data_IF_020937936277
#
_entry.id   IF_020937936277
#
_cell.length_a   1.000
_cell.length_b   1.000
_cell.length_c   1.000
_cell.angle_alpha   90.00
_cell.angle_beta   90.00
_cell.angle_gamma   90.00
#
_symmetry.space_group_name_H-M   'P 1'
#
loop_
_entity.id
_entity.type
_entity.pdbx_description
1 polymer ?
#
# COMPACT_ATOMS: atom_id res chain seq x y z
N UNK A 1 -84.14 -4.45 -21.16
CA UNK A 1 -83.60 -3.08 -20.21
C UNK A 1 -82.18 -3.60 -19.04
N UNK A 2 -81.30 -3.18 -19.73
CA UNK A 2 -80.21 -3.26 -19.00
C UNK A 2 -79.34 -4.59 -17.95
N UNK A 3 -78.10 -5.19 -18.10
CA UNK A 3 -76.80 -4.88 -18.35
C UNK A 3 -75.80 -5.72 -18.36
N UNK A 4 -75.13 -6.08 -19.06
CA UNK A 4 -73.81 -5.94 -19.27
C UNK A 4 -72.98 -6.32 -18.36
N UNK A 5 -72.01 -7.92 -17.72
CA UNK A 5 -70.62 -7.67 -16.85
C UNK A 5 -70.16 -8.66 -17.77
N UNK A 6 -69.08 -8.81 -18.63
CA UNK A 6 -68.13 -9.74 -18.97
C UNK A 6 -66.99 -9.86 -17.76
N UNK A 7 -66.31 -10.86 -17.10
CA UNK A 7 -65.63 -11.46 -16.75
C UNK A 7 -64.39 -11.56 -17.29
N UNK A 8 -63.69 -10.82 -17.44
CA UNK A 8 -62.19 -11.34 -17.89
C UNK A 8 -61.30 -11.23 -17.07
N UNK A 9 -60.72 -12.43 -16.92
CA UNK A 9 -59.74 -13.41 -16.39
C UNK A 9 -58.25 -12.60 -16.78
N UNK A 10 -57.90 -11.57 -16.46
CA UNK A 10 -56.83 -11.30 -16.14
C UNK A 10 -55.74 -11.88 -15.88
N UNK A 11 -55.04 -13.35 -16.20
CA UNK A 11 -53.57 -13.45 -14.87
C UNK A 11 -52.55 -12.59 -15.41
N UNK A 12 -52.50 -11.93 -14.63
CA UNK A 12 -50.93 -11.31 -14.21
C UNK A 12 -50.34 -12.18 -14.08
N UNK A 13 -49.42 -12.84 -15.21
CA UNK A 13 -48.62 -13.09 -15.13
C UNK A 13 -47.09 -12.44 -14.75
N UNK A 14 -47.49 -12.54 -13.14
CA UNK A 14 -46.07 -11.67 -12.35
C UNK A 14 -44.84 -13.06 -12.63
N UNK A 15 -44.22 -11.90 -13.73
CA UNK A 15 -42.80 -12.78 -13.70
C UNK A 15 -42.21 -12.17 -12.69
N UNK A 16 -41.95 -13.71 -11.65
CA UNK A 16 -40.42 -13.12 -10.85
C UNK A 16 -39.39 -13.33 -11.60
N UNK A 17 -39.09 -12.71 -12.45
CA UNK A 17 -37.68 -12.45 -12.77
C UNK A 17 -36.69 -12.72 -11.58
N UNK A 18 -36.88 -14.51 -11.59
CA UNK A 18 -35.87 -14.50 -10.90
C UNK A 18 -34.37 -14.21 -11.25
N UNK A 19 -33.68 -13.68 -10.77
CA UNK A 19 -32.49 -12.68 -10.88
C UNK A 19 -31.76 -13.97 -10.39
N UNK A 20 -31.56 -14.96 -11.52
CA UNK A 20 -30.16 -15.81 -11.36
C UNK A 20 -29.41 -14.64 -11.50
N UNK A 21 -28.71 -14.82 -10.46
CA UNK A 21 -27.14 -14.74 -9.95
C UNK A 21 -26.43 -15.61 -10.78
N UNK A 22 -26.18 -15.38 -11.85
CA UNK A 22 -25.38 -16.29 -12.49
C UNK A 22 -24.05 -16.20 -12.05
N UNK A 23 -23.93 -17.45 -11.88
CA UNK A 23 -22.83 -18.16 -11.32
C UNK A 23 -21.88 -18.11 -11.90
N UNK A 24 -20.55 -17.18 -11.68
CA UNK A 24 -19.13 -16.64 -12.45
C UNK A 24 -19.10 -18.33 -13.10
N UNK A 25 -18.68 -17.97 -14.61
CA UNK A 25 -18.21 -18.70 -15.64
C UNK A 25 -17.13 -19.42 -15.31
N UNK A 26 -16.25 -18.91 -14.78
CA UNK A 26 -14.51 -19.04 -14.91
C UNK A 26 -14.42 -20.11 -13.74
N UNK A 27 -14.44 -21.35 -14.44
CA UNK A 27 -13.34 -22.73 -14.32
C UNK A 27 -12.00 -22.83 -13.99
N UNK A 28 -11.67 -23.85 -12.96
CA UNK A 28 -10.33 -23.83 -12.37
C UNK A 28 -9.33 -24.34 -13.95
N UNK A 29 -10.37 -24.89 -15.20
CA UNK A 29 -9.77 -25.55 -16.17
C UNK A 29 -9.34 -23.81 -17.43
N UNK A 30 -10.46 -23.12 -16.88
CA UNK A 30 -10.62 -21.73 -17.75
C UNK A 30 -9.30 -21.14 -17.35
N UNK A 31 -8.64 -21.01 -16.00
CA UNK A 31 -7.61 -20.38 -15.25
C UNK A 31 -6.23 -21.59 -15.37
N UNK A 32 -6.16 -22.33 -15.49
CA UNK A 32 -5.10 -22.98 -15.70
C UNK A 32 -4.00 -22.81 -17.11
N UNK A 33 -4.25 -22.64 -18.18
CA UNK A 33 -3.53 -21.78 -19.43
C UNK A 33 -2.77 -20.66 -18.82
N UNK A 34 -3.76 -19.62 -17.88
CA UNK A 34 -2.95 -18.36 -17.71
C UNK A 34 -2.40 -18.32 -16.23
N UNK A 35 -2.42 -19.61 -15.50
CA UNK A 35 -1.87 -19.39 -14.30
C UNK A 35 -0.78 -20.38 -14.13
N UNK A 36 0.43 -19.44 -13.44
CA UNK A 36 1.69 -19.70 -13.70
C UNK A 36 1.86 -20.06 -11.92
N UNK A 37 2.99 -21.09 -11.84
CA UNK A 37 3.44 -21.27 -10.22
C UNK A 37 4.81 -21.31 -10.33
N UNK A 38 5.29 -20.78 -9.12
CA UNK A 38 6.81 -20.25 -8.35
C UNK A 38 6.77 -20.72 -6.71
N UNK A 39 8.06 -20.72 -6.68
CA UNK A 39 8.68 -20.44 -5.44
C UNK A 39 9.36 -19.84 -5.10
N UNK A 40 9.11 -18.80 -3.70
CA UNK A 40 10.16 -18.21 -2.82
C UNK A 40 11.11 -18.78 -2.45
N UNK A 41 12.60 -19.06 -2.30
CA UNK A 41 13.29 -20.00 -2.20
C UNK A 41 14.60 -19.14 -1.35
N UNK A 42 14.72 -18.94 -0.06
CA UNK A 42 16.54 -18.47 0.19
C UNK A 42 16.16 -17.16 -0.54
N UNK A 43 14.98 -16.18 -0.99
CA UNK A 43 15.90 -14.92 -1.18
C UNK A 43 15.39 -14.88 -3.09
N UNK A 44 14.93 -16.44 -3.41
CA UNK A 44 15.31 -16.53 -4.94
C UNK A 44 14.01 -16.90 -5.25
N UNK A 45 13.51 -16.39 -6.99
CA UNK A 45 12.19 -16.64 -7.32
C UNK A 45 12.54 -17.83 -8.52
N UNK A 46 12.37 -18.92 -7.97
CA UNK A 46 12.01 -19.98 -9.25
C UNK A 46 10.77 -20.63 -9.72
N UNK A 47 10.84 -21.74 -11.06
CA UNK A 47 10.07 -22.20 -11.41
C UNK A 47 9.04 -20.89 -12.56
N UNK A 48 8.20 -21.84 -13.15
CA UNK A 48 7.45 -21.06 -14.62
C UNK A 48 7.01 -19.94 -13.91
N UNK A 49 6.24 -19.52 -13.07
CA UNK A 49 5.70 -18.20 -12.68
C UNK A 49 6.63 -16.87 -12.32
N UNK A 50 8.22 -17.79 -11.90
CA UNK A 50 9.07 -16.39 -11.98
C UNK A 50 9.54 -16.16 -13.19
N UNK A 51 9.88 -16.79 -14.30
CA UNK A 51 10.38 -16.80 -15.62
C UNK A 51 9.06 -15.60 -16.10
N UNK A 52 7.91 -16.25 -15.93
CA UNK A 52 6.69 -15.01 -16.42
C UNK A 52 6.77 -13.75 -16.05
N UNK A 53 6.55 -13.35 -14.43
CA UNK A 53 7.35 -12.47 -13.99
C UNK A 53 8.22 -11.73 -14.24
N UNK A 54 9.71 -12.47 -14.46
CA UNK A 54 10.56 -11.14 -14.98
C UNK A 54 10.39 -10.92 -16.89
N UNK A 55 9.96 -11.68 -17.23
CA UNK A 55 9.76 -11.20 -19.12
C UNK A 55 8.54 -10.29 -18.87
N UNK A 56 7.58 -9.97 -17.73
CA UNK A 56 6.56 -8.62 -18.05
C UNK A 56 7.54 -7.73 -17.33
N UNK A 57 8.31 -7.74 -15.83
CA UNK A 57 9.34 -7.08 -15.20
C UNK A 57 10.24 -6.51 -16.80
N UNK A 58 10.85 -7.19 -17.41
CA UNK A 58 11.55 -6.86 -18.40
C UNK A 58 11.41 -5.78 -19.47
N UNK A 59 9.80 -5.62 -19.59
CA UNK A 59 8.80 -4.89 -20.68
C UNK A 59 8.81 -3.58 -20.22
N UNK A 60 8.00 -3.67 -18.78
CA UNK A 60 7.89 -2.85 -18.10
C UNK A 60 8.65 -1.27 -17.34
N UNK A 61 8.43 0.03 -17.98
CA UNK A 61 9.06 0.98 -17.52
C UNK A 61 9.01 1.06 -15.95
N UNK A 62 7.57 1.09 -15.38
CA UNK A 62 6.82 1.02 -14.32
C UNK A 62 6.36 -0.32 -12.99
N UNK A 63 6.81 -0.71 -12.42
CA UNK A 63 6.65 -2.10 -11.91
C UNK A 63 5.60 -1.44 -11.01
N UNK A 64 4.63 -1.80 -10.61
CA UNK A 64 3.84 -1.60 -9.37
C UNK A 64 2.94 -2.57 -8.86
N UNK A 65 3.51 -3.03 -7.20
CA UNK A 65 3.00 -3.96 -6.63
C UNK A 65 2.62 -3.96 -5.11
N UNK A 66 1.14 -4.23 -5.13
CA UNK A 66 0.34 -4.38 -4.08
C UNK A 66 0.85 -5.26 -2.94
N UNK A 67 0.54 -3.96 -1.56
CA UNK A 67 1.32 -4.83 -0.43
C UNK A 67 0.01 -5.43 -0.03
N UNK A 68 0.54 -6.53 0.89
CA UNK A 68 -0.70 -7.11 2.10
C UNK A 68 -0.12 -6.95 3.36
N UNK A 69 -0.65 -5.66 4.21
CA UNK A 69 -0.56 -5.28 5.52
C UNK A 69 0.05 -6.55 6.06
N UNK A 70 1.10 -6.34 7.04
CA UNK A 70 1.42 -7.23 8.48
C UNK A 70 1.94 -8.81 7.88
N UNK A 71 2.35 -8.83 6.77
CA UNK A 71 2.38 -10.16 5.74
C UNK A 71 4.01 -10.08 5.61
N UNK A 72 4.61 -11.25 6.35
CA UNK A 72 5.77 -12.25 5.87
C UNK A 72 6.21 -12.57 4.09
N UNK A 73 5.33 -13.24 4.05
CA UNK A 73 5.50 -13.39 2.41
C UNK A 73 5.58 -12.18 1.87
N UNK A 74 4.85 -11.37 1.58
CA UNK A 74 4.75 -10.15 0.94
C UNK A 74 5.67 -9.44 1.25
N UNK A 75 6.63 -9.54 2.66
CA UNK A 75 7.71 -8.71 2.45
C UNK A 75 9.09 -9.72 1.68
N UNK A 76 8.66 -10.89 2.32
CA UNK A 76 9.85 -11.96 1.03
C UNK A 76 10.05 -11.79 -0.11
N UNK A 77 9.06 -11.92 -0.16
CA UNK A 77 8.43 -11.54 -2.27
C UNK A 77 8.80 -10.62 -2.45
N UNK A 78 9.09 -9.59 -2.00
CA UNK A 78 9.33 -8.20 -2.27
C UNK A 78 10.66 -7.96 -2.13
N UNK A 79 11.15 -8.81 -1.21
CA UNK A 79 13.03 -8.66 -1.38
C UNK A 79 13.33 -9.97 -2.38
N UNK A 80 12.75 -10.78 -2.76
CA UNK A 80 13.38 -11.66 -3.71
C UNK A 80 13.19 -11.31 -4.89
N UNK A 81 11.99 -10.26 -5.16
CA UNK A 81 11.80 -9.62 -6.78
C UNK A 81 13.01 -8.41 -6.72
N UNK A 82 13.68 -7.98 -5.87
CA UNK A 82 14.22 -6.70 -6.58
C UNK A 82 15.71 -7.02 -6.86
N UNK A 83 16.57 -8.21 -6.81
CA UNK A 83 17.37 -8.85 -7.46
C UNK A 83 17.05 -9.24 -8.91
N UNK A 84 16.00 -9.23 -9.06
CA UNK A 84 15.10 -9.84 -10.97
C UNK A 84 14.82 -8.09 -11.17
N UNK A 85 14.29 -7.41 -10.23
CA UNK A 85 14.42 -5.49 -10.92
C UNK A 85 15.66 -5.06 -11.27
N UNK A 86 16.43 -5.58 -10.02
CA UNK A 86 17.82 -5.10 -10.66
C UNK A 86 18.75 -5.27 -11.99
N UNK A 87 18.04 -6.31 -12.62
CA UNK A 87 18.80 -6.93 -13.70
C UNK A 87 18.14 -6.12 -15.11
N UNK A 88 17.07 -5.78 -14.59
CA UNK A 88 16.16 -4.70 -15.71
C UNK A 88 16.35 -3.45 -15.49
N UNK A 89 17.73 -2.96 -14.95
CA UNK A 89 18.02 -1.57 -14.23
C UNK A 89 16.93 -0.63 -13.88
N UNK A 90 16.08 -0.93 -12.81
CA UNK A 90 15.22 -0.51 -11.79
C UNK A 90 16.44 -0.36 -11.05
N UNK A 91 16.35 0.68 -10.67
CA UNK A 91 17.19 1.49 -9.21
C UNK A 91 16.89 2.42 -8.52
N UNK A 92 15.54 2.46 -8.62
CA UNK A 92 14.31 3.84 -7.75
C UNK A 92 13.38 2.68 -7.22
N UNK A 93 13.06 2.80 -6.07
CA UNK A 93 12.02 2.56 -5.11
C UNK A 93 11.41 3.87 -4.53
N UNK A 94 9.81 3.54 -5.22
CA UNK A 94 9.06 4.52 -4.78
C UNK A 94 7.76 3.30 -3.12
N UNK A 95 7.98 3.88 -2.12
CA UNK A 95 7.83 3.43 -1.23
C UNK A 95 6.01 4.35 -1.02
N UNK A 96 5.13 4.02 -0.43
CA UNK A 96 3.52 5.11 -0.15
C UNK A 96 3.63 5.41 1.22
N UNK A 97 4.83 5.17 2.45
CA UNK A 97 5.22 5.65 3.51
C UNK A 97 5.21 7.34 3.45
N UNK A 98 5.22 7.77 4.42
CA UNK A 98 5.72 9.66 4.23
C UNK A 98 7.33 9.98 3.74
N UNK A 99 7.39 10.80 3.42
CA UNK A 99 8.88 11.52 2.60
C UNK A 99 10.02 11.40 4.26
N UNK A 100 9.73 11.78 5.42
CA UNK A 100 10.85 12.01 5.89
C UNK A 100 10.75 10.61 6.72
N UNK A 101 9.88 9.59 6.90
CA UNK A 101 10.14 8.32 6.58
C UNK A 101 10.79 7.68 5.82
N UNK A 102 10.31 7.48 4.58
CA UNK A 102 11.17 7.35 3.22
C UNK A 102 12.60 7.52 3.43
N UNK A 103 13.04 8.95 3.14
CA UNK A 103 14.50 9.74 3.53
C UNK A 103 15.02 8.86 4.61
N UNK A 104 14.43 8.60 6.03
CA UNK A 104 15.22 7.71 6.89
C UNK A 104 15.59 6.36 6.48
N UNK A 105 15.08 5.87 5.66
CA UNK A 105 15.48 4.79 4.87
C UNK A 105 16.01 4.94 3.98
N UNK A 106 16.32 5.75 3.36
CA UNK A 106 16.72 5.59 2.11
C UNK A 106 18.57 5.99 2.71
N UNK A 107 18.38 7.16 3.67
CA UNK A 107 19.65 7.44 4.63
C UNK A 107 20.48 5.73 4.74
N UNK A 108 19.63 5.41 5.62
CA UNK A 108 20.12 3.58 6.39
C UNK A 108 20.71 2.62 5.38
N UNK A 109 19.96 2.79 4.11
CA UNK A 109 20.49 1.62 2.96
C UNK A 109 21.69 2.20 2.79
N UNK A 110 22.31 3.78 3.16
CA UNK A 110 23.59 3.13 2.72
C UNK A 110 24.85 2.43 3.83
N UNK A 111 24.42 2.16 4.84
CA UNK A 111 24.76 1.33 5.66
C UNK A 111 24.27 -0.30 5.19
N UNK A 112 23.86 -1.19 4.35
CA UNK A 112 22.68 -2.04 4.70
C UNK A 112 22.72 -2.73 5.37
N UNK A 113 23.68 -2.92 6.05
CA UNK A 113 23.48 -3.76 7.52
C UNK A 113 22.75 -3.66 8.35
N UNK A 114 22.84 -2.18 8.92
CA UNK A 114 22.41 -1.73 10.21
C UNK A 114 21.07 -1.38 9.64
N UNK A 115 20.29 -1.48 8.80
CA UNK A 115 18.86 -1.56 8.50
C UNK A 115 18.29 -2.22 9.27
N UNK A 116 18.33 -3.49 9.61
CA UNK A 116 17.47 -3.97 10.62
C UNK A 116 17.47 -3.63 12.20
N UNK A 117 18.66 -3.54 12.66
CA UNK A 117 19.43 -3.18 13.95
C UNK A 117 18.22 -1.32 13.92
N UNK A 118 18.68 -0.30 13.45
CA UNK A 118 18.34 0.78 13.58
C UNK A 118 16.47 0.66 13.30
N UNK A 119 16.19 0.22 12.57
CA UNK A 119 15.09 0.17 12.19
C UNK A 119 14.34 -0.42 13.63
N UNK A 120 15.20 -1.30 14.58
CA UNK A 120 14.27 -1.95 15.87
C UNK A 120 14.41 -0.86 17.02
N UNK A 121 15.76 -0.05 16.37
CA UNK A 121 16.48 1.10 17.81
C UNK A 121 15.21 2.03 17.49
N UNK A 122 14.65 2.20 16.25
CA UNK A 122 13.64 3.36 16.26
C UNK A 122 12.53 2.57 16.60
N UNK A 123 11.72 1.65 16.24
CA UNK A 123 10.32 0.81 16.92
C UNK A 123 10.38 0.94 18.57
N UNK A 124 11.71 0.55 18.77
CA UNK A 124 11.58 0.36 20.63
C UNK A 124 12.03 1.59 21.35
N UNK A 125 12.08 2.49 20.59
CA UNK A 125 12.27 3.97 20.98
C UNK A 125 11.36 5.18 21.00
N UNK A 126 10.08 4.75 20.25
CA UNK A 126 9.10 5.41 19.63
C UNK A 126 7.79 4.54 19.52
N UNK A 127 8.12 3.14 19.67
CA UNK A 127 6.74 2.46 20.06
C UNK A 127 6.16 2.57 21.48
N UNK A 128 4.54 2.49 21.32
CA UNK A 128 3.54 3.17 22.40
C UNK A 128 2.51 1.95 22.39
N UNK A 129 2.14 1.30 23.81
CA UNK A 129 0.73 0.76 24.02
C UNK A 129 -0.32 1.44 23.94
N UNK A 130 -1.49 0.97 23.18
CA UNK A 130 -2.84 1.48 22.98
C UNK A 130 -3.40 0.37 23.16
N UNK A 131 -4.99 0.35 23.62
CA UNK A 131 -5.64 -0.96 23.99
C UNK A 131 -4.87 -2.33 24.18
N UNK A 132 -4.07 -2.33 25.02
CA UNK A 132 -3.16 -3.56 25.06
C UNK A 132 -2.77 -3.87 23.83
N UNK A 133 -2.57 -3.25 22.25
CA UNK A 133 -2.15 -3.49 21.41
C UNK A 133 -0.57 -2.80 21.15
N UNK A 134 0.25 -2.89 20.80
CA UNK A 134 1.31 -2.85 20.56
C UNK A 134 1.42 -1.23 19.08
N UNK A 135 1.91 -0.27 18.95
CA UNK A 135 1.74 0.61 17.94
C UNK A 135 3.01 0.78 17.75
N UNK A 136 4.01 1.18 16.17
CA UNK A 136 4.80 1.12 16.22
C UNK A 136 5.43 2.67 15.30
N UNK A 137 5.82 2.98 14.94
CA UNK A 137 6.01 4.52 14.57
C UNK A 137 6.01 4.54 13.09
N UNK A 138 6.06 3.46 12.27
CA UNK A 138 6.12 2.70 11.03
C UNK A 138 5.59 1.98 10.65
N UNK A 139 4.03 1.89 10.75
CA UNK A 139 2.67 0.69 11.18
C UNK A 139 3.45 -0.22 9.52
N UNK A 140 4.18 0.19 8.57
CA UNK A 140 4.31 -0.80 7.23
C UNK A 140 5.73 -0.91 7.12
N UNK A 141 6.56 -0.45 7.87
CA UNK A 141 7.98 -1.05 7.99
C UNK A 141 7.89 -1.65 9.43
N UNK A 142 7.18 -2.02 9.66
CA UNK A 142 7.46 -2.33 11.00
C UNK A 142 7.88 -3.75 11.80
N UNK A 143 8.10 -5.03 10.87
CA UNK A 143 8.50 -5.84 11.09
C UNK A 143 10.21 -6.27 10.41
N UNK A 144 10.50 -7.41 11.05
CA UNK A 144 11.83 -7.99 10.32
C UNK A 144 11.80 -8.28 9.25
N UNK A 145 10.95 -8.76 8.53
CA UNK A 145 10.63 -9.12 6.71
C UNK A 145 11.08 -7.71 6.03
N UNK A 146 10.07 -6.68 6.97
CA UNK A 146 10.14 -5.23 6.17
C UNK A 146 11.52 -4.36 6.22
N UNK A 147 11.72 -4.65 7.25
CA UNK A 147 13.47 -4.45 7.68
C UNK A 147 14.27 -5.06 6.51
N UNK A 148 13.95 -6.48 6.76
CA UNK A 148 14.93 -7.36 5.46
C UNK A 148 15.29 -6.84 3.98
N UNK A 149 13.56 -6.26 3.52
CA UNK A 149 13.40 -6.31 1.93
C UNK A 149 13.91 -4.53 2.52
N UNK A 150 14.44 -3.77 2.89
CA UNK A 150 14.78 -2.25 2.59
C UNK A 150 16.31 -2.61 2.90
N UNK A 151 17.02 -3.63 3.26
CA UNK A 151 18.24 -3.91 3.54
C UNK A 151 19.17 -4.17 2.21
N UNK A 152 17.68 -5.18 2.02
CA UNK A 152 17.83 -5.60 0.16
C UNK A 152 18.02 -4.71 -0.54
N UNK A 153 17.11 -3.51 -0.76
CA UNK A 153 17.74 -2.69 -2.00
C UNK A 153 18.74 -1.92 -1.99
N UNK A 154 19.81 -1.54 0.18
CA UNK A 154 20.57 -1.05 -0.08
C UNK A 154 22.16 -1.86 -0.65
N UNK A 155 21.25 -3.61 -0.80
CA UNK A 155 22.62 -4.20 -1.16
C UNK A 155 22.63 -4.00 -2.31
N UNK A 156 21.70 -3.39 -2.56
CA UNK A 156 21.82 -3.33 -4.50
C UNK A 156 21.91 -1.88 -5.04
N UNK A 157 22.28 -1.01 -4.14
CA UNK A 157 22.21 0.89 -4.03
C UNK A 157 21.23 0.95 -4.40
N UNK A 158 19.78 0.84 -4.57
CA UNK A 158 18.88 1.47 -4.66
C UNK A 158 18.25 3.15 -4.19
N UNK A 159 17.74 3.75 -4.55
CA UNK A 159 17.63 4.86 -3.89
C UNK A 159 15.89 4.25 -3.65
N UNK A 160 15.54 5.01 -2.44
CA UNK A 160 14.09 4.83 -1.48
C UNK A 160 14.07 6.29 -1.77
N UNK A 161 12.12 6.42 -2.48
CA UNK A 161 11.31 7.73 -2.00
C UNK A 161 10.43 7.32 -1.71
N UNK A 162 9.24 8.42 -0.51
CA UNK A 162 8.25 8.28 -0.09
C UNK A 162 7.35 9.04 -0.88
N UNK A 163 6.00 8.93 -0.66
CA UNK A 163 5.30 9.20 -1.56
C UNK A 163 3.91 9.62 -0.20
N UNK A 164 3.61 8.75 0.72
CA UNK A 164 2.44 8.67 1.02
C UNK A 164 2.63 9.63 2.09
N UNK A 165 0.96 9.23 3.16
CA UNK A 165 1.32 10.48 4.04
C UNK A 165 2.07 10.06 5.25
N UNK A 166 2.85 10.78 6.32
CA UNK A 166 3.32 10.27 7.66
C UNK A 166 2.17 9.26 8.23
N UNK A 167 2.50 8.55 9.36
CA UNK A 167 1.81 8.27 9.63
C UNK A 167 1.48 9.22 11.27
N UNK A 168 0.61 9.30 11.97
CA UNK A 168 0.14 9.83 12.96
C UNK A 168 0.87 8.93 14.32
N UNK A 169 1.45 8.04 14.55
CA UNK A 169 1.93 7.46 15.32
C UNK A 169 3.68 7.77 14.97
N UNK A 170 3.70 8.47 14.26
CA UNK A 170 5.34 8.67 14.13
C UNK A 170 6.04 10.08 14.66
N UNK A 171 4.46 11.25 15.11
CA UNK A 171 4.95 12.51 15.41
C UNK A 171 5.99 12.72 16.57
N UNK A 172 6.15 12.02 17.66
CA UNK A 172 7.48 11.67 18.54
C UNK A 172 8.74 12.09 17.66
N UNK A 173 9.18 11.08 16.75
CA UNK A 173 10.15 10.67 16.05
C UNK A 173 10.54 12.16 15.26
N UNK A 174 9.01 12.46 14.33
CA UNK A 174 9.31 13.93 14.01
C UNK A 174 9.78 14.79 14.52
N UNK A 175 9.24 15.18 15.58
CA UNK A 175 9.48 16.04 17.00
C UNK A 175 11.60 16.21 16.87
N UNK A 176 11.79 15.19 17.38
CA UNK A 176 13.27 15.23 17.58
C UNK A 176 14.10 15.27 15.99
N UNK A 177 13.88 15.16 14.99
CA UNK A 177 14.15 15.23 13.59
C UNK A 177 14.32 16.32 13.63
N UNK A 178 13.04 17.51 13.94
CA UNK A 178 12.87 18.94 13.67
C UNK A 178 13.86 19.79 14.58
N UNK A 179 14.08 19.28 15.73
CA UNK A 179 14.91 19.56 17.19
C UNK A 179 16.39 19.53 16.36
N UNK A 180 16.62 18.22 16.18
CA UNK A 180 18.25 17.65 15.31
C UNK A 180 18.28 18.89 14.32
N UNK A 181 17.57 18.88 13.46
CA UNK A 181 17.96 19.83 11.83
C UNK A 181 17.86 21.05 12.20
N UNK A 182 17.92 21.46 13.91
CA UNK A 182 18.23 22.78 14.29
C UNK A 182 20.04 22.96 14.72
N UNK A 183 20.20 24.33 14.21
CA UNK A 183 21.72 24.83 14.82
C UNK A 183 21.97 25.07 16.16
N UNK A 184 23.05 24.46 17.17
CA UNK A 184 23.05 24.47 18.21
C UNK A 184 22.80 25.64 18.83
N UNK A 185 22.78 26.57 18.46
CA UNK A 185 22.43 27.98 18.83
C UNK A 185 21.28 27.57 19.55
N UNK A 186 20.06 27.47 18.20
CA UNK A 186 18.84 27.39 17.77
C UNK A 186 18.35 26.06 18.91
N UNK A 187 18.85 25.13 19.06
CA UNK A 187 18.85 24.00 20.09
C UNK A 187 18.57 24.43 21.23
N UNK A 188 19.62 25.20 21.68
CA UNK A 188 19.77 25.64 22.92
C UNK A 188 18.72 26.29 23.23
N UNK A 189 18.30 27.36 22.51
CA UNK A 189 17.37 28.75 22.90
C UNK A 189 16.24 28.00 22.74
N UNK A 190 15.82 27.04 21.98
CA UNK A 190 14.54 26.65 21.85
C UNK A 190 14.48 25.09 22.68
N UNK A 191 15.21 24.85 23.52
CA UNK A 191 15.14 23.68 24.26
C UNK A 191 14.08 23.51 24.89
N UNK A 192 13.54 24.18 25.79
CA UNK A 192 12.30 24.05 26.44
C UNK A 192 11.13 23.49 25.56
N UNK A 193 10.96 24.58 24.76
CA UNK A 193 10.05 24.20 23.82
C UNK A 193 9.52 23.23 23.45
N UNK A 194 10.70 22.35 22.91
CA UNK A 194 10.96 21.41 22.06
C UNK A 194 10.39 20.64 23.19
N UNK A 195 11.22 20.41 24.61
CA UNK A 195 10.75 19.67 25.47
C UNK A 195 9.27 19.88 26.34
N UNK A 196 8.58 20.42 25.65
CA UNK A 196 6.73 20.68 25.92
C UNK A 196 6.25 20.25 24.99
N UNK A 197 6.80 20.36 23.77
CA UNK A 197 6.47 20.12 22.56
C UNK A 197 6.08 18.30 22.55
N UNK A 198 7.11 17.33 23.40
CA UNK A 198 7.58 16.52 23.22
C UNK A 198 6.67 15.88 24.53
N UNK A 199 6.31 16.28 25.24
CA UNK A 199 5.98 16.04 26.75
C UNK A 199 4.27 16.51 26.67
N UNK A 200 4.13 16.90 25.73
CA UNK A 200 2.30 17.30 25.40
C UNK A 200 2.03 16.29 23.92
N UNK A 201 3.14 15.86 23.44
CA UNK A 201 2.66 14.09 22.73
C UNK A 201 2.82 13.10 23.38
N UNK A 202 3.41 13.25 24.10
CA UNK A 202 3.62 11.52 24.72
C UNK A 202 2.25 11.48 26.36
N UNK A 203 1.74 12.59 26.34
CA UNK A 203 0.70 12.59 27.47
C UNK A 203 -0.44 12.52 26.76
N UNK A 204 -0.69 12.74 25.23
CA UNK A 204 -1.81 12.69 24.16
C UNK A 204 -1.91 11.24 23.74
N UNK A 205 -0.72 10.76 23.58
CA UNK A 205 -0.39 9.28 23.38
C UNK A 205 -1.32 8.13 24.02
N UNK A 206 -0.43 8.58 25.57
CA UNK A 206 -1.13 7.73 26.60
C UNK A 206 -2.46 7.80 27.02
N UNK A 207 -3.27 8.98 26.29
CA UNK A 207 -4.75 9.69 26.48
C UNK A 207 -5.32 8.91 25.22
N UNK A 208 -4.65 8.67 24.21
CA UNK A 208 -5.20 8.55 22.88
C UNK A 208 -6.55 7.89 23.02
N UNK A 209 -6.70 6.30 23.39
CA UNK A 209 -7.28 5.61 24.07
C UNK A 209 -8.27 5.60 22.50
N UNK A 210 -7.63 5.58 21.75
CA UNK A 210 -8.63 5.28 20.66
C UNK A 210 -9.77 6.72 19.91
N UNK A 211 -9.66 7.56 20.63
CA UNK A 211 -10.45 8.50 20.23
C UNK A 211 -9.30 9.56 19.25
N UNK A 212 -9.60 9.39 18.23
CA UNK A 212 -8.70 9.94 17.36
C UNK A 212 -8.88 11.53 17.32
N UNK A 213 -10.36 11.93 17.62
CA UNK A 213 -10.09 13.12 17.14
C UNK A 213 -10.24 14.26 18.18
N UNK A 214 -10.36 13.66 19.36
CA UNK A 214 -9.84 14.45 20.49
C UNK A 214 -8.27 14.78 20.75
N UNK A 215 -7.33 13.80 19.99
CA UNK A 215 -6.06 13.91 19.77
C UNK A 215 -6.10 14.72 18.52
N UNK A 216 -6.09 14.71 17.55
CA UNK A 216 -5.71 15.10 16.22
C UNK A 216 -6.14 16.87 16.63
N UNK A 217 -7.33 16.84 17.48
CA UNK A 217 -7.85 18.76 17.87
C UNK A 217 -7.40 19.01 18.99
N UNK A 218 -6.57 18.25 19.78
CA UNK A 218 -5.41 19.11 20.61
C UNK A 218 -4.34 19.29 20.23
N UNK A 219 -3.57 18.43 19.51
CA UNK A 219 -1.95 18.57 18.76
C UNK A 219 -2.43 19.78 18.14
N UNK A 220 -3.50 19.83 17.33
CA UNK A 220 -3.34 20.99 16.05
C UNK A 220 -4.08 22.68 16.88
N UNK A 221 -4.55 22.60 17.92
CA UNK A 221 -4.68 24.00 18.87
C UNK A 221 -3.65 24.19 20.35
N UNK A 222 -2.69 23.05 19.80
CA UNK A 222 -1.45 23.29 21.07
C UNK A 222 -0.42 24.25 20.86
N UNK A 223 -0.09 25.45 21.12
CA UNK A 223 0.28 26.23 21.07
C UNK A 223 1.96 26.22 21.01
N UNK A 224 2.34 24.92 22.06
CA UNK A 224 3.82 24.41 22.04
C UNK A 224 4.09 23.83 21.06
N UNK A 225 3.29 23.14 20.25
CA UNK A 225 3.67 22.31 19.41
C UNK A 225 3.48 23.13 17.92
N UNK A 226 2.74 24.20 17.79
CA UNK A 226 2.58 25.34 16.71
C UNK A 226 3.70 26.03 16.80
N UNK A 227 4.16 27.11 17.72
CA UNK A 227 5.39 27.66 17.83
C UNK A 227 6.12 26.80 17.60
N UNK A 228 6.62 25.44 18.41
CA UNK A 228 7.89 24.72 17.79
C UNK A 228 7.97 24.78 16.41
N UNK A 229 6.65 24.26 16.14
CA UNK A 229 7.28 23.70 14.49
C UNK A 229 7.20 24.95 13.10
N UNK A 230 6.94 26.26 13.55
CA UNK A 230 7.19 27.47 12.94
C UNK A 230 8.72 28.03 13.17
N UNK A 231 9.11 27.59 14.43
CA UNK A 231 10.26 27.89 14.66
C UNK A 231 11.43 26.96 14.28
N UNK A 232 11.12 25.58 14.02
CA UNK A 232 11.99 24.80 13.62
C UNK A 232 11.58 25.09 11.80
N UNK A 233 10.81 25.72 11.24
CA UNK A 233 10.34 25.46 9.65
C UNK A 233 11.40 26.99 9.95
N UNK A 234 11.16 28.07 10.28
CA UNK A 234 12.05 28.99 10.03
C UNK A 234 13.51 28.96 10.02
N UNK A 235 13.88 28.23 10.73
CA UNK A 235 15.12 28.63 11.11
C UNK A 235 16.11 27.30 10.01
N UNK A 236 15.22 26.24 9.99
CA UNK A 236 15.52 25.43 8.51
C UNK A 236 14.94 24.72 7.38
N UNK A 237 15.41 25.39 5.98
CA UNK A 237 14.44 25.27 5.27
C UNK A 237 14.56 23.72 4.78
N UNK A 238 15.22 22.93 5.37
CA UNK A 238 15.18 21.29 5.38
C UNK A 238 14.11 20.68 6.03
N UNK A 239 14.09 21.57 7.59
CA UNK A 239 12.83 21.31 8.34
C UNK A 239 11.42 21.22 7.78
N UNK A 240 10.99 22.34 6.45
CA UNK A 240 10.21 22.56 6.05
C UNK A 240 8.86 21.50 5.58
N UNK A 241 9.93 20.32 4.72
CA UNK A 241 9.25 19.11 4.96
C UNK A 241 8.97 18.17 5.52
N UNK A 242 9.63 17.97 7.03
CA UNK A 242 9.44 17.58 8.41
C UNK A 242 8.33 18.08 8.88
N UNK A 243 8.02 19.09 8.81
CA UNK A 243 6.81 20.50 9.32
C UNK A 243 5.38 20.11 8.32
N UNK A 244 5.47 20.07 7.24
CA UNK A 244 4.91 19.65 6.41
C UNK A 244 3.76 18.42 6.29
N UNK A 245 5.26 16.93 6.49
CA UNK A 245 4.50 15.69 7.23
C UNK A 245 3.97 15.66 8.55
N UNK A 246 3.66 16.61 9.34
CA UNK A 246 3.68 16.41 10.50
C UNK A 246 1.74 17.37 10.38
N UNK A 247 2.20 18.06 9.87
CA UNK A 247 0.42 19.33 9.72
C UNK A 247 0.10 18.01 8.57
N UNK A 248 0.39 17.69 7.86
CA UNK A 248 -0.66 16.37 6.56
C UNK A 248 -1.20 15.34 7.67
N UNK A 249 -0.30 14.68 8.83
CA UNK A 249 -0.55 13.62 9.54
C UNK A 249 -1.63 13.71 10.14
N UNK A 250 -1.59 14.86 11.21
CA UNK A 250 -2.75 15.49 11.86
C UNK A 250 -4.11 15.46 11.02
N UNK A 251 -4.04 16.51 9.91
CA UNK A 251 -4.58 16.70 8.90
C UNK A 251 -5.36 14.91 8.39
N UNK A 252 -4.82 14.07 8.18
CA UNK A 252 -5.40 12.81 7.41
C UNK A 252 -5.93 12.09 9.09
N UNK A 253 -5.21 12.48 9.97
CA UNK A 253 -6.04 11.84 11.51
C UNK A 253 -7.09 12.39 11.33
N UNK A 254 -7.26 13.53 11.57
CA UNK A 254 -8.60 14.22 11.82
C UNK A 254 -10.01 13.68 10.80
N UNK A 255 -9.27 13.94 9.30
CA UNK A 255 -10.38 13.39 8.10
C UNK A 255 -10.89 11.82 8.58
N UNK A 256 -9.55 10.93 9.33
CA UNK A 256 -10.61 9.96 9.69
C UNK A 256 -11.21 9.53 10.55
N UNK A 257 -10.41 10.56 11.75
CA UNK A 257 -11.85 10.71 12.94
C UNK A 257 -13.28 10.99 12.85
N UNK A 258 -13.47 11.91 11.66
CA UNK A 258 -14.53 12.41 11.31
C UNK A 258 -15.48 12.02 10.49
N UNK A 259 -14.58 10.79 10.19
CA UNK A 259 -15.60 9.61 8.75
C UNK A 259 -15.50 10.60 7.86
N UNK A 260 -14.92 11.48 7.16
CA UNK A 260 -14.82 12.40 5.71
C UNK A 260 -14.09 11.73 4.93
N UNK A 261 -14.27 10.30 4.54
CA UNK A 261 -13.50 9.63 3.63
C UNK A 261 -13.53 10.33 2.20
N UNK A 262 -14.38 10.73 1.72
CA UNK A 262 -14.45 11.03 0.72
C UNK A 262 -13.18 12.30 0.52
N UNK A 263 -13.36 13.59 1.29
CA UNK A 263 -12.42 14.44 1.03
C UNK A 263 -11.36 13.77 1.13
N UNK A 264 -10.94 13.06 2.86
CA UNK A 264 -9.69 12.18 2.80
C UNK A 264 -9.17 11.97 1.47
N UNK A 265 -9.72 10.58 0.63
CA UNK A 265 -9.24 10.28 -0.67
C UNK A 265 -8.82 11.22 -1.63
N UNK A 266 -9.26 12.34 -1.63
CA UNK A 266 -9.61 13.48 -2.52
C UNK A 266 -7.89 13.64 -2.28
N UNK A 267 -8.26 14.67 -1.15
CA UNK A 267 -6.49 15.00 -0.92
C UNK A 267 -5.84 14.38 -1.18
N UNK A 268 -5.77 13.29 -0.45
CA UNK A 268 -4.77 12.29 -0.31
C UNK A 268 -3.95 11.64 -1.86
N UNK A 269 -4.91 11.24 -2.99
CA UNK A 269 -4.36 11.30 -4.07
C UNK A 269 -3.57 12.43 -4.42
N UNK A 270 -4.34 13.41 -4.46
CA UNK A 270 -3.65 14.45 -4.85
C UNK A 270 -2.24 14.76 -4.50
N UNK A 271 -2.38 14.80 -2.92
CA UNK A 271 -1.04 14.63 -2.27
C UNK A 271 -0.36 13.50 -2.48
N UNK A 272 -0.33 12.17 -2.74
CA UNK A 272 0.81 11.43 -2.99
C UNK A 272 1.49 11.28 -4.19
N UNK A 273 0.24 11.82 -5.48
CA UNK A 273 1.28 12.33 -6.79
C UNK A 273 2.41 13.22 -6.69
N UNK A 274 1.93 14.77 -5.74
CA UNK A 274 2.37 15.98 -6.05
C UNK A 274 3.68 15.38 -5.15
N UNK A 275 3.78 14.62 -3.80
CA UNK A 275 5.30 14.00 -3.01
C UNK A 275 5.91 13.34 -3.68
N UNK A 276 5.31 12.15 -4.89
CA UNK A 276 6.05 11.26 -5.19
C UNK A 276 6.96 11.90 -6.72
N UNK A 277 5.98 13.10 -7.41
CA UNK A 277 6.87 14.18 -8.27
C UNK A 277 7.77 14.35 -7.41
N UNK A 278 8.09 15.75 -6.72
CA UNK A 278 8.97 15.90 -5.92
C UNK A 278 9.92 15.21 -5.27
N UNK A 279 9.79 14.03 -4.86
CA UNK A 279 11.26 13.21 -4.38
C UNK A 279 11.60 12.71 -5.94
N UNK A 280 11.09 12.06 -6.25
CA UNK A 280 11.52 11.76 -8.33
C UNK A 280 12.81 12.71 -9.09
N UNK A 281 12.16 14.03 -8.81
CA UNK A 281 12.42 15.24 -8.59
C UNK A 281 13.69 15.11 -8.06
N UNK A 282 14.22 15.31 -6.83
CA UNK A 282 14.96 15.72 -5.79
C UNK A 282 16.23 14.43 -6.44
N UNK A 283 15.98 13.56 -6.52
CA UNK A 283 17.18 12.41 -7.12
C UNK A 283 17.17 12.46 -8.34
N UNK A 284 17.04 13.69 -9.01
CA UNK A 284 17.01 13.65 -10.68
C UNK A 284 16.60 12.63 -11.79
N UNK A 285 15.23 11.44 -11.33
CA UNK A 285 14.68 10.89 -11.97
C UNK A 285 14.34 11.26 -13.28
N UNK A 286 14.59 10.29 -14.33
CA UNK A 286 14.25 10.90 -15.82
C UNK A 286 12.98 9.84 -15.98
N UNK A 287 11.44 10.63 -15.68
CA UNK A 287 10.35 9.97 -16.29
C UNK A 287 10.41 9.53 -17.32
N UNK A 288 10.97 9.26 -18.60
CA UNK A 288 11.04 9.40 -19.51
C UNK A 288 11.68 7.94 -20.39
N UNK A 289 12.94 7.65 -19.02
CA UNK A 289 13.89 6.98 -19.30
C UNK A 289 14.08 5.73 -18.05
N UNK A 290 14.32 6.33 -16.86
CA UNK A 290 13.99 5.23 -16.01
C UNK A 290 12.85 4.77 -15.45
N UNK A 291 13.58 3.54 -14.67
CA UNK A 291 12.61 2.37 -14.24
C UNK A 291 12.22 2.52 -12.85
N UNK A 292 11.42 2.91 -12.67
CA UNK A 292 10.78 2.71 -11.04
C UNK A 292 9.66 1.56 -10.43
N UNK A 293 10.12 1.02 -9.47
CA UNK A 293 9.78 0.11 -8.56
C UNK A 293 8.75 0.80 -7.82
N UNK A 294 7.36 0.50 -7.40
CA UNK A 294 6.32 1.10 -6.78
C UNK A 294 5.73 -0.05 -5.82
N UNK A 295 5.77 0.21 -4.39
CA UNK A 295 5.06 -0.79 -3.62
C UNK A 295 3.90 0.30 -2.45
N UNK A 296 2.79 -0.21 -2.54
CA UNK A 296 2.10 0.38 -1.64
C UNK A 296 0.44 -0.28 -1.98
N UNK A 297 -0.28 -0.08 -0.84
CA UNK A 297 -1.30 -0.71 -1.14
C UNK A 297 -2.29 -0.52 -2.61
N UNK A 298 -2.63 -2.14 -3.19
CA UNK A 298 -3.17 -2.59 -4.03
C UNK A 298 -3.63 -1.52 -4.75
N UNK A 299 -5.02 -0.88 -3.92
CA UNK A 299 -6.05 0.34 -4.77
C UNK A 299 -5.46 1.17 -4.92
N UNK A 300 -4.64 1.77 -4.58
CA UNK A 300 -3.74 3.27 -4.86
C UNK A 300 -3.17 2.82 -6.46
N UNK A 301 -2.55 1.62 -6.76
CA UNK A 301 -1.77 1.39 -7.52
C UNK A 301 -2.74 0.85 -8.66
N UNK A 302 -3.75 0.64 -8.83
CA UNK A 302 -4.66 0.40 -9.91
C UNK A 302 -4.34 1.27 -11.36
N UNK A 303 -4.91 0.90 -12.94
CA UNK A 303 -4.83 1.59 -13.32
C UNK A 303 -6.25 2.06 -13.30
N UNK A 304 -6.48 3.54 -14.03
CA UNK A 304 -7.76 3.69 -14.23
C UNK A 304 -8.18 4.37 -12.84
N UNK A 305 -9.43 4.04 -12.68
CA UNK A 305 -10.14 4.80 -11.49
C UNK A 305 -9.27 3.56 -10.07
N UNK A 306 -9.15 3.77 -8.86
CA UNK A 306 -9.19 3.31 -7.62
C UNK A 306 -10.73 3.24 -7.24
N UNK A 307 -10.41 2.16 -6.03
CA UNK A 307 -12.21 1.26 -5.67
C UNK A 307 -12.64 3.08 -5.26
N UNK A 308 -12.35 3.92 -4.63
CA UNK A 308 -12.43 5.23 -4.07
C UNK A 308 -12.90 6.04 -5.34
N UNK A 309 -12.52 5.85 -6.43
CA UNK A 309 -13.35 6.75 -8.02
C UNK A 309 -12.74 7.78 -8.02
N UNK A 310 -11.50 7.94 -7.91
CA UNK A 310 -10.11 9.01 -8.27
C UNK A 310 -8.70 7.93 -8.79
N UNK A 311 -8.42 9.01 -9.72
CA UNK A 311 -7.13 8.30 -10.52
C UNK A 311 -5.93 8.97 -9.52
N UNK A 312 -5.47 7.19 -8.97
CA UNK A 312 -4.57 7.49 -7.74
C UNK A 312 -2.99 7.52 -8.79
N UNK A 313 -1.52 7.57 -7.45
CA UNK A 313 -0.76 7.22 -8.65
C UNK A 313 -0.56 6.04 -9.49
N UNK A 314 -0.89 4.71 -9.36
CA UNK A 314 -1.31 3.92 -10.38
C UNK A 314 -1.72 4.56 -11.65
N UNK A 315 -2.64 4.87 -11.93
CA UNK A 315 -3.25 5.44 -13.24
C UNK A 315 -2.22 6.41 -13.66
N UNK A 316 -1.42 7.49 -12.79
CA UNK A 316 -0.82 8.72 -13.01
C UNK A 316 0.92 7.87 -13.64
N UNK A 317 1.14 6.54 -12.68
CA UNK A 317 2.15 6.08 -14.11
C UNK A 317 1.77 5.08 -15.10
N UNK A 318 0.96 5.03 -14.95
CA UNK A 318 0.13 4.06 -16.44
C UNK A 318 0.10 5.01 -17.62
N UNK A 319 -0.46 6.37 -17.49
CA UNK A 319 -0.57 7.34 -18.50
C UNK A 319 0.67 7.76 -18.78
N UNK A 320 2.05 8.09 -17.90
CA UNK A 320 3.00 8.37 -18.66
C UNK A 320 3.86 7.79 -19.28
N UNK A 321 3.80 6.01 -18.78
CA UNK A 321 4.25 5.09 -19.28
C UNK A 321 3.71 4.81 -20.65
N UNK A 322 2.57 4.60 -20.87
CA UNK A 322 2.35 5.04 -22.11
C UNK A 322 2.42 6.19 -23.24
N UNK A 323 2.19 7.21 -22.16
CA UNK A 323 2.62 8.77 -23.32
C UNK A 323 4.31 8.34 -23.60
N UNK A 324 5.32 7.90 -23.23
CA UNK A 324 6.73 7.44 -23.30
C UNK A 324 6.52 5.96 -24.49
N UNK A 325 5.50 5.73 -24.58
CA UNK A 325 5.87 4.07 -25.73
C UNK A 325 6.42 3.15 -25.01
N UNK A 326 6.29 3.44 -23.46
CA UNK A 326 6.69 2.26 -22.83
C UNK A 326 4.91 1.43 -22.14
N UNK A 327 5.39 1.21 -21.15
CA UNK A 327 4.02 0.08 -20.36
C UNK A 327 4.00 -0.03 -18.50
N UNK A 328 2.92 0.43 -18.02
CA UNK A 328 3.52 0.06 -16.61
C UNK A 328 3.47 -1.95 -16.40
N UNK A 329 3.33 -2.25 -15.46
CA UNK A 329 3.03 -3.89 -15.15
C UNK A 329 2.01 -3.82 -13.46
N UNK A 330 1.09 -3.69 -13.72
CA UNK A 330 0.18 -3.92 -12.03
C UNK A 330 0.30 -4.87 -11.69
N UNK A 331 0.64 -5.55 -10.27
CA UNK A 331 0.65 -6.37 -9.54
C UNK A 331 -0.33 -6.28 -8.39
N UNK A 332 -1.21 -7.23 -8.29
CA UNK A 332 -2.35 -7.46 -7.24
C UNK A 332 -2.22 -8.25 -6.06
N UNK A 333 -1.62 -8.15 -4.95
CA UNK A 333 -1.60 -9.65 -4.16
C UNK A 333 -2.68 -10.01 -3.43
N UNK A 334 -3.43 -10.93 -3.65
CA UNK A 334 -4.65 -11.28 -2.61
C UNK A 334 -4.25 -12.86 -2.36
N UNK A 335 -4.36 -12.86 -1.03
CA UNK A 335 -4.13 -13.87 -0.23
C UNK A 335 -4.89 -14.56 -0.03
N UNK A 336 -4.60 -16.36 -0.19
CA UNK A 336 -6.05 -17.24 -0.39
C UNK A 336 -5.77 -18.11 1.60
N UNK A 337 -4.47 -18.41 1.64
CA UNK A 337 -4.29 -19.57 2.49
C UNK A 337 -3.60 -18.60 4.14
N UNK A 338 -4.03 -18.26 4.86
CA UNK A 338 -2.85 -17.71 5.97
C UNK A 338 -3.17 -18.75 7.09
N UNK A 339 -1.66 -18.63 7.92
CA UNK A 339 -1.53 -19.45 8.87
C UNK A 339 -2.09 -18.66 10.33
N UNK A 340 -3.34 -19.01 10.80
CA UNK A 340 -2.74 -17.85 12.27
C UNK A 340 -2.64 -19.22 13.24
N UNK A 341 -2.15 -18.77 14.57
CA UNK A 341 -2.10 -19.95 15.47
C UNK A 341 -1.93 -21.66 15.29
N UNK A 342 -0.56 -21.52 14.21
CA UNK A 342 -0.84 -23.03 13.89
C UNK A 342 -1.71 -23.13 13.09
N UNK A 343 -2.88 -22.69 13.15
CA UNK A 343 -4.06 -23.86 11.93
C UNK A 343 -4.23 -22.88 10.52
N UNK A 344 -3.96 -23.01 9.47
CA UNK A 344 -4.23 -22.95 8.00
C UNK A 344 -5.93 -22.51 7.77
N UNK A 345 -6.13 -21.46 7.78
CA UNK A 345 -7.50 -21.05 7.41
C UNK A 345 -7.41 -20.77 5.40
N UNK A 346 -8.27 -20.83 5.33
CA UNK A 346 -8.62 -20.79 4.11
C UNK A 346 -9.80 -19.66 4.21
N UNK A 347 -9.28 -18.59 3.23
CA UNK A 347 -9.57 -17.17 3.40
C UNK A 347 -11.02 -17.08 2.44
N UNK A 348 -10.95 -18.01 1.40
CA UNK A 348 -11.98 -18.17 0.53
C UNK A 348 -13.33 -18.57 1.40
N UNK A 349 -13.62 -19.00 2.31
CA UNK A 349 -14.49 -19.24 3.44
C UNK A 349 -14.93 -18.53 3.70
N UNK A 350 -14.42 -17.03 4.05
CA UNK A 350 -15.20 -16.17 4.80
C UNK A 350 -15.22 -14.84 4.43
N UNK A 351 -16.38 -14.40 4.53
CA UNK A 351 -17.32 -14.02 3.54
C UNK A 351 -16.89 -12.49 3.47
N UNK A 352 -15.59 -11.54 4.07
CA UNK A 352 -15.09 -9.98 4.29
C UNK A 352 -14.29 -10.13 3.56
N UNK A 353 -13.24 -10.99 3.06
CA UNK A 353 -12.15 -11.42 2.57
C UNK A 353 -11.97 -11.30 1.20
N UNK A 354 -10.72 -10.60 0.72
CA UNK A 354 -10.10 -10.58 -0.92
C UNK A 354 -10.40 -12.06 -1.41
N UNK A 355 -10.01 -13.03 -0.61
CA UNK A 355 -10.18 -14.21 -1.30
C UNK A 355 -11.63 -14.91 -1.69
N UNK A 356 -12.14 -14.59 -0.70
CA UNK A 356 -13.86 -14.57 -0.90
C UNK A 356 -14.80 -13.74 -2.29
N UNK A 357 -14.31 -12.32 -1.97
CA UNK A 357 -14.77 -11.72 -3.34
C UNK A 357 -13.96 -12.07 -4.57
N UNK A 358 -12.98 -12.70 -4.74
CA UNK A 358 -11.95 -13.08 -5.82
C UNK A 358 -12.42 -14.35 -6.00
N UNK A 359 -12.99 -15.14 -5.39
CA UNK A 359 -13.17 -16.49 -5.34
C UNK A 359 -12.68 -17.61 -6.51
N UNK A 360 -13.52 -16.90 -7.72
CA UNK A 360 -13.68 -17.29 -8.71
C UNK A 360 -12.11 -17.60 -9.50
N UNK A 361 -10.43 -16.35 -9.24
CA UNK A 361 -9.74 -16.32 -9.04
C UNK A 361 -9.20 -17.21 -8.66
N UNK A 362 -9.02 -16.96 -7.51
CA UNK A 362 -8.38 -17.36 -6.10
C UNK A 362 -8.42 -19.14 -5.55
N UNK A 363 -9.57 -19.75 -6.59
CA UNK A 363 -9.34 -21.15 -6.67
C UNK A 363 -7.90 -21.78 -7.49
N UNK A 364 -7.00 -21.14 -8.27
CA UNK A 364 -6.04 -21.23 -8.50
C UNK A 364 -4.72 -21.32 -7.63
N UNK A 365 -4.82 -21.17 -6.29
CA UNK A 365 -3.61 -20.84 -5.26
C UNK A 365 -3.55 -22.25 -5.02
N UNK A 366 -2.53 -22.24 -4.92
CA UNK A 366 -1.55 -23.98 -4.14
C UNK A 366 -1.34 -23.55 -3.20
N UNK A 367 -1.34 -24.39 -2.00
CA UNK A 367 -1.19 -23.90 -0.12
C UNK A 367 0.58 -23.59 -0.31
N UNK A 368 1.23 -24.14 -0.88
CA UNK A 368 2.90 -24.31 -0.53
C UNK A 368 3.45 -23.96 -2.25
N UNK A 369 2.63 -23.14 -2.71
CA UNK A 369 3.46 -22.17 -4.22
C UNK A 369 2.51 -20.81 -4.28
N UNK A 370 3.23 -20.17 -4.45
CA UNK A 370 2.83 -18.88 -5.65
C UNK A 370 2.28 -18.97 -6.76
N UNK A 371 1.18 -18.39 -6.81
CA UNK A 371 0.18 -18.37 -8.18
C UNK A 371 0.23 -17.01 -8.71
N UNK A 372 0.88 -17.04 -9.55
CA UNK A 372 0.28 -15.90 -10.67
C UNK A 372 -0.49 -16.12 -11.89
N UNK A 373 -1.58 -15.08 -12.03
CA UNK A 373 -2.53 -15.55 -13.24
C UNK A 373 -2.39 -13.77 -13.24
N UNK A 374 -1.69 -14.11 -15.15
CA UNK A 374 -2.34 -13.47 -16.47
C UNK A 374 -3.59 -12.91 -16.08
N UNK A 375 -3.78 -11.65 -15.92
CA UNK A 375 -5.43 -11.35 -16.26
C UNK A 375 -5.13 -10.52 -17.68
N UNK A 376 -4.23 -10.18 -18.32
CA UNK A 376 -4.16 -9.16 -19.55
C UNK A 376 -4.43 -10.34 -20.69
N UNK A 377 -4.64 -11.34 -20.51
CA UNK A 377 -5.18 -12.25 -21.56
C UNK A 377 -6.75 -13.07 -21.39
N UNK A 378 -7.45 -12.26 -20.27
CA UNK A 378 -8.70 -12.08 -20.28
C UNK A 378 -9.54 -11.21 -20.70
N UNK A 379 -8.88 -9.54 -20.82
CA UNK A 379 -9.23 -8.38 -21.18
C UNK A 379 -10.05 -8.37 -22.40
N UNK A 380 -9.75 -9.07 -23.67
CA UNK A 380 -10.44 -9.18 -25.08
C UNK A 380 -11.62 -10.03 -24.84
N UNK A 381 -11.15 -11.32 -24.10
CA UNK A 381 -12.06 -12.44 -23.79
C UNK A 381 -13.83 -11.79 -23.17
N UNK A 382 -13.08 -10.64 -22.25
CA UNK A 382 -14.25 -10.45 -21.38
C UNK A 382 -14.98 -9.19 -21.55
N UNK A 383 -14.15 -8.58 -22.29
CA UNK A 383 -14.70 -6.48 -22.82
C UNK A 383 -15.19 -6.30 -24.00
N UNK A 384 -14.83 -7.32 -24.62
CA UNK A 384 -15.10 -7.43 -26.18
C UNK A 384 -16.25 -8.10 -27.06
N UNK A 385 -16.43 -7.99 -27.61
CA UNK A 385 -17.54 -9.18 -28.79
C UNK A 385 -16.99 -9.86 -29.54
N UNK A 386 -17.02 -11.09 -29.60
CA UNK A 386 -18.19 -11.36 -28.96
C UNK A 386 -17.57 -12.05 -27.18
N UNK A 387 -18.65 -11.83 -26.20
CA UNK A 387 -17.85 -11.70 -24.82
C UNK A 387 -18.07 -13.57 -24.57
N UNK A 388 -16.99 -13.58 -23.78
CA UNK A 388 -16.75 -15.19 -23.65
C UNK A 388 -16.95 -15.74 -22.37
N UNK A 389 -16.39 -14.57 -21.90
CA UNK A 389 -17.05 -15.02 -20.09
C UNK A 389 -18.14 -14.13 -19.34
N UNK A 390 -19.00 -14.36 -18.74
CA UNK A 390 -19.78 -13.89 -17.87
C UNK A 390 -19.40 -13.94 -16.28
N UNK A 391 -18.10 -12.91 -16.45
CA UNK A 391 -17.99 -12.57 -14.71
C UNK A 391 -18.61 -11.62 -13.75
N UNK A 392 -18.59 -11.56 -12.83
CA UNK A 392 -19.22 -10.76 -11.71
C UNK A 392 -18.75 -9.28 -11.85
N UNK A 393 -19.02 -8.41 -11.56
CA UNK A 393 -18.85 -7.05 -11.38
C UNK A 393 -17.31 -6.82 -10.98
N UNK A 394 -17.06 -7.34 -9.52
CA UNK A 394 -16.07 -7.06 -8.78
C UNK A 394 -14.46 -7.77 -9.77
N UNK A 395 -14.75 -8.57 -10.18
CA UNK A 395 -13.49 -9.82 -11.35
C UNK A 395 -13.20 -8.76 -12.13
N UNK A 396 -14.26 -8.28 -13.46
CA UNK A 396 -14.40 -7.47 -14.32
C UNK A 396 -13.96 -5.99 -14.03
N UNK A 397 -14.08 -5.33 -12.68
CA UNK A 397 -13.11 -4.45 -12.19
C UNK A 397 -11.55 -4.79 -12.02
N UNK A 398 -11.53 -5.81 -11.46
CA UNK A 398 -10.11 -6.19 -11.13
C UNK A 398 -9.14 -6.12 -12.44
N UNK A 399 -9.55 -7.12 -13.49
CA UNK A 399 -9.17 -7.61 -14.76
C UNK A 399 -8.75 -5.93 -15.00
N UNK A 400 -9.75 -4.91 -15.10
CA UNK A 400 -9.28 -3.70 -15.62
C UNK A 400 -8.48 -3.11 -15.08
N UNK A 401 -8.32 -3.08 -13.81
CA UNK A 401 -6.95 -2.69 -13.12
C UNK A 401 -5.86 -3.19 -13.21
N UNK A 402 -5.49 -4.10 -12.96
CA UNK A 402 -4.53 -5.29 -12.97
C UNK A 402 -3.98 -6.11 -13.91
N UNK A 403 -2.94 -6.16 -14.41
CA UNK A 403 -2.09 -6.86 -15.51
C UNK A 403 -2.14 -8.46 -15.03
N UNK A 404 -1.60 -8.24 -13.66
CA UNK A 404 -1.35 -9.61 -12.72
C UNK A 404 -2.15 -9.44 -11.49
N UNK A 405 -2.16 -11.07 -10.96
CA UNK A 405 -2.97 -11.28 -9.60
C UNK A 405 -1.84 -11.94 -9.30
N UNK A 406 -1.54 -12.25 -8.02
CA UNK A 406 -0.35 -13.22 -7.39
C UNK A 406 -1.00 -13.07 -6.00
N UNK A 407 -1.10 -14.72 -6.45
CA UNK A 407 -1.67 -15.49 -4.73
C UNK A 407 -0.79 -16.24 -4.20
N UNK A 408 0.18 -15.46 -2.90
CA UNK A 408 0.59 -16.07 -2.01
C UNK A 408 0.45 -17.51 -1.87
N UNK A 409 1.86 -18.41 -1.40
CA UNK A 409 1.86 -19.63 -0.99
C UNK A 409 1.14 -19.31 0.64
N UNK A 410 0.87 -19.86 1.49
CA UNK A 410 0.42 -19.84 2.76
C UNK A 410 1.07 -18.78 3.68
N UNK A 411 0.02 -17.58 3.35
CA UNK A 411 0.65 -16.62 4.30
C UNK A 411 0.88 -16.86 6.33
N UNK A 412 1.84 -16.24 6.31
CA UNK A 412 2.46 -16.13 7.58
C UNK A 412 2.21 -14.52 8.39
N UNK A 413 2.36 -14.44 9.76
CA UNK A 413 2.61 -12.88 10.21
C UNK A 413 3.82 -12.42 10.10
N UNK A 414 3.63 -11.12 10.25
CA UNK A 414 5.29 -11.05 10.22
C UNK A 414 5.83 -10.97 11.55
N UNK A 415 7.31 -11.44 12.18
CA UNK A 415 7.61 -10.79 13.44
C UNK A 415 7.92 -9.51 13.31
N UNK A 416 7.36 -8.25 13.87
CA UNK A 416 7.44 -7.33 14.83
C UNK A 416 9.09 -7.34 15.07
N UNK A 417 9.54 -6.31 14.47
CA UNK A 417 11.46 -5.47 14.65
C UNK A 417 11.04 -4.82 16.05
N UNK A 418 10.82 -5.58 17.37
CA UNK A 418 10.68 -5.00 18.58
C UNK A 418 10.60 -5.57 19.26
N UNK A 419 11.45 -5.50 20.74
CA UNK A 419 12.23 -5.89 21.60
C UNK A 419 10.95 -5.23 23.18
N UNK A 420 10.74 -4.70 23.17
CA UNK A 420 10.36 -3.96 24.39
C UNK A 420 9.12 -4.36 25.23
#
# INVERSE_FOLDING_TARGET
MRLIQKSVFLICFLGVSVCVQGQDSLSLEMLQPISYHFLVTDGQLTGKGADFLKKEIAKAQFTLLGDYPDSKSSSDFSAALLPELNRFEYKTMALGIGVPSARLLNAMVKESQSVVPELKALNNTYGFTEKEMLVLPMPDMKSVADARFVQKAGELKWSIVGFGNESWNNLPWLLDQLYEGLSEESQKINHSLYLESKTFLKVWYAKRNGDLLAFATAVENSKFIYDFLKIAGEKSPENLVIVEAFNNSIKNCRFYAEKEFFDKNEWRVDEEKRLLRQELEQINFDIHQDKLFVKWDMNFLSRGFQPYAFYGVGNTLSEIANYNGSKSLHIGIVPRFQSKNGVIQDLMKLENTMAYRFAALTQAAKKNQWTVIDLQQMIQETHYTPVKYLLDAPIQDLIKRYDLIIIPAVEKEATLNYDK
#
